data_IF_934044028602
#
_entry.id   IF_934044028602
#
_cell.length_a   1.000
_cell.length_b   1.000
_cell.length_c   1.000
_cell.angle_alpha   90.00
_cell.angle_beta   90.00
_cell.angle_gamma   90.00
#
_symmetry.space_group_name_H-M   'P 1'
#
loop_
_entity.id
_entity.type
_entity.pdbx_description
1 polymer ?
#
# COMPACT_ATOMS: atom_id res chain seq x y z
N UNK A 1 3.24 -19.53 1.36
CA UNK A 1 3.32 -18.76 3.11
C UNK A 1 2.07 -19.70 3.39
N UNK A 2 2.23 -19.97 4.94
CA UNK A 2 1.02 -20.63 5.62
C UNK A 2 -0.10 -19.02 6.30
N UNK A 3 -1.43 -19.34 6.05
CA UNK A 3 -2.06 -18.18 6.56
C UNK A 3 -2.10 -18.06 8.24
N UNK A 4 -1.82 -18.93 8.70
CA UNK A 4 -1.60 -18.80 10.22
C UNK A 4 -0.10 -16.96 10.55
N UNK A 5 0.60 -17.63 9.83
CA UNK A 5 2.05 -16.71 10.09
C UNK A 5 1.52 -15.47 9.58
N UNK A 6 0.78 -15.56 8.34
CA UNK A 6 -0.10 -14.07 8.33
C UNK A 6 -0.77 -13.03 9.76
N UNK A 7 -1.46 -14.22 9.64
CA UNK A 7 -2.47 -13.78 10.57
C UNK A 7 -2.21 -13.61 11.98
N UNK A 8 -1.10 -14.33 12.75
CA UNK A 8 0.15 -13.95 13.58
C UNK A 8 0.90 -12.74 14.07
N UNK A 9 1.01 -12.23 12.82
CA UNK A 9 2.09 -10.81 12.14
C UNK A 9 0.76 -9.87 12.35
N UNK A 10 -0.13 -9.90 11.48
CA UNK A 10 -1.68 -8.92 11.78
C UNK A 10 -1.92 -8.80 13.48
N UNK A 11 -1.78 -10.20 14.26
CA UNK A 11 -2.22 -10.00 15.67
C UNK A 11 -0.94 -9.45 16.43
N UNK A 12 -0.12 -9.82 16.24
CA UNK A 12 1.22 -9.35 16.94
C UNK A 12 1.06 -7.17 16.50
N UNK A 13 0.95 -7.14 15.00
CA UNK A 13 0.69 -5.17 14.49
C UNK A 13 -0.41 -4.86 15.36
N UNK A 14 -1.77 -5.28 15.43
CA UNK A 14 -2.16 -5.10 15.88
C UNK A 14 -2.40 -4.87 17.74
N UNK A 15 -1.71 -5.49 18.41
CA UNK A 15 -1.54 -5.22 19.86
C UNK A 15 -0.50 -4.37 20.14
N UNK A 16 0.69 -4.06 19.17
CA UNK A 16 1.64 -2.85 19.15
C UNK A 16 0.86 -1.65 19.30
N UNK A 17 -0.17 -1.66 18.30
CA UNK A 17 -0.67 -0.29 17.72
C UNK A 17 -1.63 -0.02 19.02
N UNK A 18 -2.36 -1.07 19.40
CA UNK A 18 -3.32 -0.30 20.69
C UNK A 18 -2.45 -0.42 21.83
N UNK A 19 -1.52 -1.14 22.41
CA UNK A 19 -0.29 -0.61 23.28
C UNK A 19 0.18 0.57 22.83
N UNK A 20 0.79 0.98 21.97
CA UNK A 20 1.91 2.30 21.66
C UNK A 20 0.97 3.72 20.94
N UNK A 21 -0.24 3.21 20.37
CA UNK A 21 -0.71 4.23 19.35
C UNK A 21 -2.77 4.33 19.47
N UNK A 22 -2.69 3.75 20.52
CA UNK A 22 -4.04 4.22 20.88
C UNK A 22 -4.48 5.69 21.64
N UNK A 23 -3.34 6.45 21.89
CA UNK A 23 -3.59 7.78 22.37
C UNK A 23 -3.52 8.72 21.28
N UNK A 24 -3.35 8.27 20.13
CA UNK A 24 -2.53 9.24 19.00
C UNK A 24 -3.45 8.63 17.64
N UNK A 25 -3.93 7.48 17.73
CA UNK A 25 -4.95 7.18 16.40
C UNK A 25 -6.28 7.32 16.77
N UNK A 26 -7.25 7.78 15.90
CA UNK A 26 -8.51 7.47 16.03
C UNK A 26 -9.08 6.08 15.71
N UNK A 27 -8.12 5.39 14.37
CA UNK A 27 -8.68 4.56 13.69
C UNK A 27 -7.01 3.72 12.87
N UNK A 28 -7.44 2.26 13.21
CA UNK A 28 -6.40 1.28 12.06
C UNK A 28 -6.74 0.02 11.80
N UNK A 29 -6.58 0.11 10.16
CA UNK A 29 -7.36 -0.63 9.33
C UNK A 29 -6.38 -1.46 8.61
N UNK A 30 -6.75 -3.03 8.54
CA UNK A 30 -6.76 -3.28 7.24
C UNK A 30 -7.10 -3.83 5.57
N UNK A 31 -6.75 -3.67 4.46
CA UNK A 31 -7.68 -4.04 3.46
C UNK A 31 -6.82 -4.82 2.34
N UNK A 32 -7.95 -5.31 1.02
CA UNK A 32 -6.72 -5.68 -0.28
C UNK A 32 -6.99 -7.10 -0.07
N UNK A 33 -6.00 -7.26 -0.37
CA UNK A 33 -5.68 -8.86 -1.13
C UNK A 33 -6.11 -10.03 0.65
N UNK A 34 -5.19 -9.08 1.57
CA UNK A 34 -5.56 -10.44 2.76
C UNK A 34 -6.77 -10.38 3.33
N UNK A 35 -7.72 -9.17 3.47
CA UNK A 35 -8.95 -9.34 4.00
C UNK A 35 -9.55 -10.11 3.09
N UNK A 36 -9.86 -9.97 1.88
CA UNK A 36 -10.21 -10.79 0.85
C UNK A 36 -10.03 -12.24 0.48
N UNK A 37 -8.84 -13.05 1.46
CA UNK A 37 -8.14 -14.22 1.20
C UNK A 37 -7.40 -14.67 -0.57
N UNK A 38 -7.74 -13.01 -0.86
CA UNK A 38 -7.07 -13.42 -2.53
C UNK A 38 -5.39 -12.90 -2.61
N UNK A 39 -4.45 -14.01 -2.19
CA UNK A 39 -3.71 -12.98 -2.37
C UNK A 39 -2.74 -13.85 -2.80
N UNK A 40 -0.91 -13.65 -3.18
CA UNK A 40 -0.26 -14.51 -3.63
C UNK A 40 0.37 -15.43 -2.52
N UNK A 41 0.75 -16.43 -2.49
CA UNK A 41 1.13 -17.13 -1.45
C UNK A 41 2.58 -17.02 -1.27
N UNK A 42 3.63 -16.70 -2.08
CA UNK A 42 5.18 -16.42 -2.22
C UNK A 42 5.01 -14.69 -1.53
N UNK A 43 4.47 -13.95 -1.65
CA UNK A 43 4.44 -12.49 -1.73
C UNK A 43 3.20 -11.81 -1.28
N UNK A 44 2.23 -12.17 0.22
CA UNK A 44 1.16 -11.49 0.12
C UNK A 44 1.64 -10.28 0.43
N UNK A 45 0.58 -9.17 0.33
CA UNK A 45 0.67 -7.76 0.27
C UNK A 45 -0.08 -7.74 1.90
N UNK A 46 0.11 -6.96 2.32
CA UNK A 46 -0.71 -6.32 4.35
C UNK A 46 -1.38 -5.01 3.61
N UNK A 47 -2.45 -4.14 3.26
CA UNK A 47 -2.56 -2.87 3.54
C UNK A 47 -3.14 -2.53 4.46
N UNK A 48 -2.01 -1.58 5.62
CA UNK A 48 -2.62 -0.85 6.86
C UNK A 48 -2.34 0.21 6.55
N UNK A 49 -3.83 1.04 7.27
CA UNK A 49 -4.07 2.47 6.75
C UNK A 49 -4.15 2.69 8.31
N UNK A 50 -4.00 4.25 8.97
CA UNK A 50 -3.90 4.26 9.84
C UNK A 50 -4.80 5.93 9.98
N UNK A 51 -5.72 6.50 11.26
CA UNK A 51 -6.02 7.97 11.22
C UNK A 51 -5.44 7.98 12.69
N UNK A 52 -4.51 9.41 12.65
CA UNK A 52 -4.23 10.23 13.22
C UNK A 52 -5.66 10.99 14.31
N UNK A 53 -5.20 10.78 15.78
CA UNK A 53 -5.84 11.74 15.91
C UNK A 53 -5.86 13.91 15.97
N UNK A 54 -6.72 15.02 15.87
CA UNK A 54 -6.39 15.79 15.25
C UNK A 54 -5.01 16.53 16.43
N UNK A 55 -4.16 17.11 15.58
CA UNK A 55 -2.71 17.40 16.00
C UNK A 55 -1.69 16.80 16.03
N UNK A 56 -2.60 15.35 15.99
CA UNK A 56 -1.12 14.15 16.77
C UNK A 56 -0.33 13.96 15.54
N UNK A 57 -0.73 14.29 13.91
CA UNK A 57 -0.11 13.58 12.56
C UNK A 57 1.20 13.24 12.91
N UNK A 58 2.14 14.18 13.18
CA UNK A 58 3.75 14.10 13.02
C UNK A 58 3.74 13.44 14.29
N UNK A 59 3.45 13.00 15.41
CA UNK A 59 3.97 12.49 16.55
C UNK A 59 3.68 10.80 16.17
N UNK A 60 1.45 10.54 15.83
CA UNK A 60 1.58 9.71 15.41
C UNK A 60 2.39 8.53 13.93
N UNK A 61 2.55 9.31 12.93
CA UNK A 61 3.30 8.63 12.25
C UNK A 61 4.68 8.82 12.73
N UNK A 62 5.54 9.30 13.52
CA UNK A 62 6.79 8.75 13.77
C UNK A 62 7.26 7.59 14.57
N UNK A 63 5.48 7.37 15.77
CA UNK A 63 5.69 6.45 15.95
C UNK A 63 5.07 5.02 15.58
N UNK A 64 4.62 5.32 15.06
CA UNK A 64 4.03 4.57 13.40
C UNK A 64 4.81 3.86 13.00
N UNK A 65 6.32 4.80 12.36
CA UNK A 65 7.44 4.32 12.08
C UNK A 65 7.98 3.33 12.62
N UNK A 66 8.22 3.57 13.70
CA UNK A 66 9.03 2.75 14.80
C UNK A 66 8.35 1.94 15.07
N UNK A 67 7.40 1.98 15.68
CA UNK A 67 6.53 0.01 15.49
C UNK A 67 6.66 -0.35 14.52
N UNK A 68 6.34 -0.23 13.15
CA UNK A 68 6.62 -0.70 12.09
C UNK A 68 8.03 -1.29 11.96
N UNK A 69 9.21 -0.47 11.63
CA UNK A 69 10.72 -0.99 11.91
C UNK A 69 10.87 -2.11 12.81
N UNK A 70 10.54 -1.98 14.13
CA UNK A 70 10.68 -2.82 15.46
C UNK A 70 9.76 -4.50 15.11
N UNK A 71 8.43 -4.18 14.26
CA UNK A 71 7.88 -5.15 13.98
C UNK A 71 8.63 -5.69 13.08
N UNK A 72 8.95 -5.28 11.79
CA UNK A 72 9.98 -6.22 10.56
C UNK A 72 10.88 -6.50 11.37
N UNK A 73 11.92 -5.71 12.20
CA UNK A 73 12.87 -6.38 12.55
C UNK A 73 12.89 -7.73 13.30
N UNK A 74 11.46 -7.99 14.04
CA UNK A 74 11.53 -9.43 14.57
C UNK A 74 10.70 -10.11 14.35
N UNK A 75 10.12 -9.89 13.18
CA UNK A 75 9.85 -11.09 12.36
C UNK A 75 10.82 -11.41 10.75
N UNK A 76 11.67 -10.21 10.44
CA UNK A 76 12.19 -10.89 9.41
C UNK A 76 13.64 -11.90 9.62
N UNK A 77 13.91 -13.19 9.25
CA UNK A 77 14.71 -13.93 9.52
C UNK A 77 15.55 -14.46 7.73
N UNK A 78 16.63 -15.58 8.21
CA UNK A 78 16.08 -16.35 7.08
C UNK A 78 15.56 -16.80 5.98
N UNK A 79 14.20 -17.17 6.40
CA UNK A 79 13.17 -17.58 5.79
C UNK A 79 12.17 -16.68 5.71
N UNK A 80 11.84 -15.73 6.10
CA UNK A 80 10.36 -14.73 6.12
C UNK A 80 11.45 -13.22 6.26
N UNK A 81 10.74 -12.62 4.87
CA UNK A 81 11.35 -11.22 4.48
C UNK A 81 9.68 -10.44 4.85
N UNK A 82 10.36 -9.19 5.78
CA UNK A 82 9.39 -7.97 6.09
C UNK A 82 9.75 -7.13 5.75
N UNK A 83 8.68 -6.21 4.59
CA UNK A 83 9.57 -4.94 4.41
C UNK A 83 8.32 -4.17 3.66
N UNK A 84 8.40 -2.76 3.72
CA UNK A 84 7.21 -1.45 3.57
C UNK A 84 7.72 -1.14 2.15
N UNK A 85 6.11 -1.27 1.04
CA UNK A 85 6.25 -0.67 -0.40
C UNK A 85 5.96 0.45 0.03
N UNK A 86 7.15 1.22 -0.70
CA UNK A 86 7.05 2.33 -0.95
C UNK A 86 6.50 2.85 -2.57
N UNK A 87 6.29 2.33 -3.23
CA UNK A 87 5.26 2.99 -4.42
C UNK A 87 5.04 3.92 -4.09
N UNK A 88 4.79 5.13 -5.35
CA UNK A 88 5.86 4.94 -6.12
C UNK A 88 6.77 5.97 -6.05
N UNK A 89 7.32 6.43 -4.59
CA UNK A 89 8.48 7.28 -4.05
C UNK A 89 9.80 6.33 -3.82
N UNK A 90 9.77 5.31 -3.48
CA UNK A 90 11.14 4.53 -3.32
C UNK A 90 10.58 2.78 -3.94
N UNK A 91 11.98 2.61 -4.32
CA UNK A 91 12.29 0.85 -3.76
C UNK A 91 11.77 0.04 -2.57
N UNK A 92 11.75 -0.84 -2.99
CA UNK A 92 11.11 -1.72 -1.55
C UNK A 92 12.28 -2.13 -0.53
N UNK A 93 12.33 -1.51 0.28
CA UNK A 93 13.67 -2.11 1.27
C UNK A 93 13.85 -3.39 1.73
N UNK A 94 14.41 -3.89 0.48
CA UNK A 94 14.69 -5.38 0.61
C UNK A 94 16.07 -5.50 1.00
N UNK A 95 16.38 -6.78 2.01
CA UNK A 95 17.49 -7.73 1.94
C UNK A 95 17.71 -8.29 0.95
N UNK A 96 19.50 -7.65 0.50
CA UNK A 96 19.72 -8.30 -0.91
C UNK A 96 21.22 -9.54 -0.38
N UNK A 97 21.19 -10.01 0.76
CA UNK A 97 21.88 -10.44 1.13
C UNK A 97 21.60 -11.55 1.07
N UNK A 98 20.69 -12.34 0.83
CA UNK A 98 20.10 -13.60 0.46
C UNK A 98 18.54 -14.01 0.36
N UNK A 99 18.42 -14.78 -0.57
CA UNK A 99 17.47 -15.28 -1.05
C UNK A 99 16.26 -15.68 -0.46
N UNK A 100 15.36 -14.67 -0.11
CA UNK A 100 14.05 -15.16 1.19
C UNK A 100 12.73 -16.02 0.01
N UNK A 101 12.61 -16.72 0.72
CA UNK A 101 11.59 -17.60 0.20
C UNK A 101 10.20 -17.15 0.24
N UNK A 102 10.02 -16.66 1.73
CA UNK A 102 8.65 -15.98 1.87
C UNK A 102 8.61 -14.77 2.32
N UNK A 103 7.80 -13.84 1.71
CA UNK A 103 7.88 -12.75 2.08
C UNK A 103 6.20 -11.87 2.58
N UNK A 104 6.76 -10.76 2.91
CA UNK A 104 5.11 -9.99 3.44
C UNK A 104 5.61 -8.58 2.95
N UNK A 105 4.78 -8.02 1.91
CA UNK A 105 4.86 -6.42 1.73
C UNK A 105 3.87 -5.52 2.48
N UNK A 106 4.17 -4.99 2.92
CA UNK A 106 2.88 -4.21 3.45
C UNK A 106 3.16 -2.72 2.63
N UNK A 107 2.05 -2.11 2.06
CA UNK A 107 1.65 -1.24 1.81
C UNK A 107 0.82 -0.13 2.90
N UNK A 108 1.41 0.94 2.96
CA UNK A 108 1.03 1.69 4.47
C UNK A 108 0.63 3.04 4.28
N UNK A 109 -0.24 3.95 4.83
CA UNK A 109 -0.40 5.35 4.96
C UNK A 109 -0.81 5.77 6.49
N UNK A 110 -0.13 6.73 6.51
CA UNK A 110 -1.07 7.62 8.02
C UNK A 110 -2.06 8.81 7.04
N UNK A 111 -2.60 8.82 7.75
CA UNK A 111 -3.72 9.95 7.16
C UNK A 111 -3.61 10.90 8.55
N UNK A 112 -3.66 12.31 8.34
CA UNK A 112 -4.07 13.42 9.29
C UNK A 112 -5.71 13.59 9.69
N UNK A 113 -5.67 13.39 10.77
CA UNK A 113 -7.00 13.42 11.72
C UNK A 113 -7.97 15.05 11.21
N UNK A 114 -6.90 15.83 10.90
CA UNK A 114 -7.26 17.12 10.85
C UNK A 114 -8.38 17.11 9.25
N UNK A 115 -7.40 16.61 8.37
CA UNK A 115 -7.91 16.27 7.07
C UNK A 115 -9.10 15.27 6.79
N UNK A 116 -10.04 14.98 8.33
CA UNK A 116 -11.45 13.92 7.82
C UNK A 116 -12.06 14.81 7.22
N UNK A 117 -12.28 16.10 8.11
CA UNK A 117 -13.63 16.72 6.90
C UNK A 117 -12.91 17.46 5.52
N UNK A 118 -11.88 16.96 5.02
CA UNK A 118 -11.25 17.06 3.67
C UNK A 118 -10.62 16.10 3.32
N UNK A 119 -10.99 14.64 3.11
CA UNK A 119 -10.77 13.64 2.21
C UNK A 119 -9.70 12.84 2.74
N UNK A 120 -9.17 13.06 3.75
CA UNK A 120 -8.04 12.67 4.48
C UNK A 120 -6.70 11.60 3.06
N UNK A 121 -6.83 13.05 2.03
CA UNK A 121 -5.78 12.87 1.09
C UNK A 121 -5.41 11.10 0.76
N UNK A 122 -5.96 10.77 0.49
CA UNK A 122 -5.81 9.46 0.23
C UNK A 122 -5.07 9.34 -1.29
N UNK A 123 -3.56 9.69 -1.24
CA UNK A 123 -2.91 9.37 -2.68
C UNK A 123 -3.35 8.40 -3.49
N UNK A 124 -3.82 8.97 -4.46
CA UNK A 124 -4.81 8.65 -5.46
C UNK A 124 -4.47 7.15 -5.83
N UNK A 125 -3.43 6.75 -5.35
CA UNK A 125 -2.73 5.11 -5.98
C UNK A 125 -3.24 4.14 -4.60
N UNK A 126 -3.76 4.66 -3.77
CA UNK A 126 -4.03 4.12 -2.94
C UNK A 126 -5.71 3.31 -3.16
N UNK A 127 -5.71 2.33 -4.07
CA UNK A 127 -6.83 1.83 -4.50
C UNK A 127 -8.20 1.99 -3.34
N UNK A 128 -9.04 1.83 -4.10
CA UNK A 128 -10.65 1.64 -3.77
C UNK A 128 -10.91 0.51 -2.57
N UNK A 129 -9.85 -0.29 -2.29
CA UNK A 129 -10.09 -1.74 -1.57
C UNK A 129 -10.96 -1.76 -0.35
N UNK A 130 -10.92 -0.74 0.31
CA UNK A 130 -11.35 -0.94 1.10
C UNK A 130 -12.76 -0.33 1.65
N UNK A 131 -13.12 0.37 0.48
CA UNK A 131 -14.76 0.40 0.40
C UNK A 131 -15.11 -0.89 0.46
N UNK A 132 -14.71 -2.09 -0.24
CA UNK A 132 -15.20 -3.18 -0.49
C UNK A 132 -14.98 -4.02 0.23
N UNK A 133 -14.01 -4.02 1.29
CA UNK A 133 -13.26 -5.04 2.18
C UNK A 133 -12.63 -4.63 3.31
N UNK A 134 -12.54 -4.32 4.54
CA UNK A 134 -11.61 -3.80 5.35
C UNK A 134 -11.30 -5.09 6.40
N UNK A 135 -10.55 -5.03 7.69
CA UNK A 135 -10.84 -5.92 9.08
C UNK A 135 -10.22 -4.55 9.69
N UNK A 136 -10.88 -3.70 10.67
CA UNK A 136 -10.47 -3.15 11.68
C UNK A 136 -9.95 -3.62 12.61
N UNK A 137 -8.49 -3.02 13.40
CA UNK A 137 -8.00 -3.31 14.30
C UNK A 137 -7.83 -2.36 15.56
N UNK A 138 -8.14 -1.34 15.20
CA UNK A 138 -8.13 -0.43 16.44
C UNK A 138 -9.28 0.89 15.86
N UNK A 139 -10.28 1.41 17.21
CA UNK A 139 -10.80 2.47 16.72
C UNK A 139 -12.09 2.68 16.69
N UNK A 140 -12.46 3.66 16.21
CA UNK A 140 -13.83 3.89 15.34
C UNK A 140 -13.95 3.49 14.33
N UNK A 141 -14.67 2.42 13.71
CA UNK A 141 -15.20 2.16 12.79
C UNK A 141 -16.17 3.46 11.53
N UNK A 142 -16.87 4.04 12.14
CA UNK A 142 -17.66 4.95 12.12
C UNK A 142 -16.62 6.40 10.61
N UNK A 143 -15.42 6.18 11.40
CA UNK A 143 -14.49 7.45 10.39
C UNK A 143 -14.06 6.67 8.94
N UNK A 144 -14.20 5.15 8.51
CA UNK A 144 -14.01 4.25 7.50
C UNK A 144 -15.13 4.42 6.42
N UNK A 145 -16.35 4.87 7.38
CA UNK A 145 -17.56 5.22 6.37
C UNK A 145 -17.93 6.42 6.09
N UNK A 146 -17.32 7.40 6.70
CA UNK A 146 -17.11 8.77 6.25
C UNK A 146 -16.42 9.21 5.38
N UNK A 147 -14.72 8.66 5.10
CA UNK A 147 -14.34 8.66 4.14
C UNK A 147 -14.89 8.79 3.23
N UNK A 148 -14.60 9.75 2.11
CA UNK A 148 -16.09 10.02 0.99
C UNK A 148 -14.67 10.09 0.09
N UNK A 149 -14.90 9.09 -1.32
CA UNK A 149 -13.70 9.31 -2.28
C UNK A 149 -13.97 10.51 -3.73
N UNK A 150 -14.11 11.46 -3.53
CA UNK A 150 -14.68 12.20 -4.69
C UNK A 150 -13.56 12.50 -5.67
N UNK A 151 -13.20 11.27 -6.46
CA UNK A 151 -12.50 11.59 -7.57
C UNK A 151 -12.61 12.63 -8.73
N UNK A 152 -12.37 13.62 -8.14
CA UNK A 152 -12.62 15.16 -9.31
C UNK A 152 -11.09 15.01 -10.31
N UNK A 153 -11.72 14.64 -11.59
CA UNK A 153 -10.76 14.48 -12.85
C UNK A 153 -10.38 16.06 -13.07
N UNK A 154 -9.47 16.83 -12.43
CA UNK A 154 -9.25 18.06 -12.85
C UNK A 154 -7.69 17.97 -13.39
N UNK A 155 -7.17 19.37 -14.02
CA UNK A 155 -6.02 19.35 -14.87
C UNK A 155 -4.63 18.83 -13.48
N UNK A 156 -4.94 19.31 -12.34
CA UNK A 156 -4.09 18.29 -11.00
C UNK A 156 -3.75 16.99 -10.89
N UNK A 157 -5.42 16.98 -11.35
CA UNK A 157 -5.35 15.20 -11.50
C UNK A 157 -4.31 14.53 -12.42
N UNK A 158 -4.10 15.28 -14.14
CA UNK A 158 -4.04 14.49 -15.19
C UNK A 158 -2.57 14.60 -14.93
N UNK A 159 -1.76 15.45 -14.34
CA UNK A 159 -0.49 16.31 -14.48
C UNK A 159 -0.22 15.34 -12.86
N UNK A 160 -0.74 14.42 -12.28
CA UNK A 160 -0.20 13.90 -11.04
C UNK A 160 -0.55 12.53 -12.06
N UNK A 161 -1.16 11.86 -12.62
CA UNK A 161 -0.81 11.07 -12.89
C UNK A 161 0.14 10.75 -14.33
N UNK A 162 0.34 11.88 -15.07
CA UNK A 162 1.10 12.01 -15.40
C UNK A 162 2.79 11.71 -15.04
N UNK A 163 2.74 12.74 -14.12
CA UNK A 163 4.24 12.37 -13.30
C UNK A 163 4.07 11.00 -12.79
N UNK A 164 3.53 10.34 -12.07
CA UNK A 164 3.18 8.78 -11.28
C UNK A 164 3.68 7.82 -12.97
N UNK A 165 3.54 7.93 -13.84
CA UNK A 165 4.22 7.21 -15.24
C UNK A 165 5.26 7.49 -15.40
N UNK A 166 5.97 8.67 -15.31
CA UNK A 166 7.25 9.03 -15.68
C UNK A 166 7.81 8.47 -14.29
N UNK A 167 8.02 8.53 -12.83
CA UNK A 167 8.39 8.41 -12.09
C UNK A 167 8.50 6.40 -12.37
N UNK A 168 7.69 6.01 -12.30
CA UNK A 168 7.50 4.58 -12.52
C UNK A 168 8.54 3.62 -14.02
N UNK A 169 8.37 4.89 -14.68
CA UNK A 169 9.46 4.35 -15.79
C UNK A 169 10.93 4.96 -15.31
N UNK A 170 11.29 5.84 -14.76
CA UNK A 170 12.28 6.17 -14.03
C UNK A 170 13.03 5.13 -13.31
N UNK A 171 12.08 4.82 -12.49
CA UNK A 171 11.82 3.61 -11.22
C UNK A 171 12.61 2.35 -11.94
N UNK A 172 11.88 2.03 -12.78
CA UNK A 172 12.47 0.64 -13.81
C UNK A 172 13.38 0.90 -14.14
N UNK A 173 14.03 1.74 -15.05
CA UNK A 173 15.41 2.12 -15.64
C UNK A 173 15.92 2.15 -14.46
N UNK A 174 16.52 2.58 -13.23
CA UNK A 174 17.07 2.56 -12.62
C UNK A 174 17.13 1.41 -11.64
N UNK A 175 16.19 0.59 -12.07
CA UNK A 175 16.57 -1.44 -10.86
C UNK A 175 18.12 -1.80 -11.44
N UNK A 176 18.20 -1.62 -12.36
CA UNK A 176 19.91 -2.68 -12.56
C UNK A 176 20.79 -1.82 -11.74
N UNK A 177 20.77 -1.12 -11.75
CA UNK A 177 21.78 0.26 -11.06
C UNK A 177 21.87 -0.35 -9.40
N UNK A 178 20.95 -0.53 -9.15
CA UNK A 178 20.66 -0.74 -7.39
C UNK A 178 21.01 -2.28 -6.97
N UNK A 179 19.85 -3.21 -7.26
CA UNK A 179 20.61 -4.46 -7.46
C UNK A 179 21.10 -5.09 -8.22
N UNK A 180 22.01 -5.86 -7.74
CA UNK A 180 23.28 -6.92 -8.28
C UNK A 180 22.53 -7.78 -9.51
N UNK A 181 22.19 -7.38 -10.46
CA UNK A 181 21.47 -8.52 -11.28
C UNK A 181 22.18 -9.61 -11.45
N UNK A 182 22.96 -10.81 -11.20
CA UNK A 182 23.17 -11.78 -10.97
C UNK A 182 23.23 -12.30 -9.77
N UNK A 183 22.87 -11.47 -8.63
CA UNK A 183 22.85 -12.13 -7.52
C UNK A 183 21.42 -11.66 -6.59
N UNK A 184 20.57 -11.00 -7.42
CA UNK A 184 18.79 -10.50 -7.08
C UNK A 184 18.11 -10.62 -8.01
N UNK A 185 18.14 -11.82 -9.17
CA UNK A 185 17.32 -11.68 -10.44
C UNK A 185 15.49 -11.73 -10.01
N UNK A 186 15.34 -12.69 -9.05
CA UNK A 186 14.26 -11.97 -8.48
C UNK A 186 13.84 -10.90 -8.00
N UNK A 187 14.29 -10.52 -7.23
CA UNK A 187 14.04 -8.90 -6.41
C UNK A 187 13.92 -7.90 -8.28
N UNK A 188 14.55 -8.23 -8.67
CA UNK A 188 14.48 -7.05 -10.00
C UNK A 188 13.64 -7.28 -11.04
N UNK A 189 12.90 -8.78 -11.31
CA UNK A 189 11.74 -9.37 -11.53
C UNK A 189 10.59 -8.83 -10.70
N UNK A 190 10.30 -8.89 -9.44
CA UNK A 190 9.00 -8.36 -9.18
C UNK A 190 9.35 -7.04 -8.62
N UNK A 191 10.15 -6.10 -8.32
CA UNK A 191 10.14 -4.82 -8.42
C UNK A 191 9.76 -4.24 -9.81
N UNK A 192 10.35 -4.88 -11.21
CA UNK A 192 9.93 -4.28 -12.10
C UNK A 192 8.73 -4.82 -12.66
N UNK A 193 7.69 -5.91 -12.43
CA UNK A 193 6.91 -6.53 -12.27
C UNK A 193 5.43 -5.36 -11.95
N UNK A 194 5.80 -5.20 -10.51
CA UNK A 194 5.18 -4.10 -9.65
C UNK A 194 4.93 -3.19 -10.43
N UNK A 195 6.06 -2.03 -10.70
CA UNK A 195 6.07 -1.16 -11.55
C UNK A 195 5.32 -1.31 -12.66
N UNK A 196 5.44 -2.41 -13.28
CA UNK A 196 4.66 -2.53 -14.45
C UNK A 196 3.02 -2.30 -14.64
N UNK A 197 2.48 -2.99 -13.23
CA UNK A 197 0.80 -3.22 -12.33
C UNK A 197 0.55 -1.88 -12.57
N UNK A 198 1.38 -0.68 -11.82
CA UNK A 198 1.01 0.40 -11.54
C UNK A 198 1.23 0.92 -12.65
N UNK A 199 1.96 1.24 -13.65
CA UNK A 199 1.60 1.52 -14.89
C UNK A 199 0.90 1.40 -15.63
N UNK A 200 0.52 0.22 -15.82
CA UNK A 200 -1.47 -0.30 -16.36
C UNK A 200 -2.09 0.50 -15.40
N UNK A 201 -2.57 0.01 -14.44
CA UNK A 201 -3.45 0.28 -13.46
C UNK A 201 -3.32 1.99 -13.71
N UNK A 202 -2.33 3.10 -13.36
CA UNK A 202 -2.32 4.50 -13.63
C UNK A 202 -2.68 4.95 -15.19
N UNK A 203 -2.29 3.92 -16.17
CA UNK A 203 -1.76 4.10 -17.61
C UNK A 203 -3.44 4.19 -18.42
N UNK A 204 -4.32 2.93 -17.93
CA UNK A 204 -5.52 2.69 -18.44
C UNK A 204 -6.25 3.75 -17.84
N UNK A 205 -5.93 4.55 -16.84
CA UNK A 205 -6.76 5.73 -16.70
C UNK A 205 -6.81 6.98 -17.84
N UNK A 206 -5.75 7.14 -18.47
CA UNK A 206 -5.37 7.87 -19.09
C UNK A 206 -5.77 7.95 -20.74
N UNK A 207 -5.85 6.77 -21.24
CA UNK A 207 -6.37 6.42 -22.26
C UNK A 207 -7.77 6.30 -22.74
N UNK A 208 -9.08 6.28 -21.42
CA UNK A 208 -10.49 6.26 -21.18
C UNK A 208 -10.64 7.85 -21.23
N UNK A 209 -11.67 7.83 -22.52
CA UNK A 209 -12.28 9.28 -22.24
C UNK A 209 -13.42 9.30 -20.87
N UNK A 210 -13.47 10.67 -21.30
CA UNK A 210 -14.82 10.75 -19.79
C UNK A 210 -16.17 10.35 -20.33
N UNK A 211 -16.67 9.92 -21.34
CA UNK A 211 -17.63 8.80 -22.38
C UNK A 211 -17.49 7.60 -21.46
N UNK A 212 -16.47 7.17 -22.33
CA UNK A 212 -15.76 5.43 -21.97
C UNK A 212 -15.80 5.34 -20.30
N UNK A 213 -15.24 6.23 -19.80
CA UNK A 213 -15.48 6.01 -18.17
C UNK A 213 -17.03 6.10 -17.19
N UNK A 214 -17.40 6.95 -18.01
CA UNK A 214 -18.77 7.29 -17.33
C UNK A 214 -19.68 6.03 -17.62
N UNK A 215 -19.33 4.96 -18.74
CA UNK A 215 -19.97 4.39 -19.05
C UNK A 215 -19.82 2.45 -18.72
N UNK A 216 -19.33 2.81 -18.16
CA UNK A 216 -18.12 1.67 -17.11
C UNK A 216 -17.50 0.68 -18.08
N UNK A 217 -16.96 1.71 -19.56
CA UNK A 217 -16.44 0.35 -20.31
C UNK A 217 -17.56 -0.92 -20.34
N UNK A 218 -17.99 -0.57 -21.82
CA UNK A 218 -18.86 -1.39 -22.65
C UNK A 218 -18.22 -2.22 -23.23
N UNK A 219 -17.95 -3.40 -22.54
CA UNK A 219 -17.13 -4.53 -23.49
C UNK A 219 -18.45 -5.17 -24.48
N UNK A 220 -17.73 -4.16 -25.94
CA UNK A 220 -18.59 -4.34 -26.62
C UNK A 220 -17.99 -5.38 -27.65
N UNK A 221 -18.79 -6.52 -27.23
CA UNK A 221 -18.86 -7.95 -28.42
C UNK A 221 -17.64 -7.60 -29.11
N UNK A 222 -16.32 -8.63 -28.76
CA UNK A 222 -15.54 -9.03 -29.87
C UNK A 222 -16.44 -10.45 -30.13
N UNK A 223 -16.96 -10.38 -31.22
CA UNK A 223 -17.31 -11.36 -32.22
C UNK A 223 -16.59 -11.88 -32.94
#
# INVERSE_FOLDING_TARGET
>A
MDRKILDSFVAAFREKVIYRLQNEIDLAFITGSYVRKKQFDDEPNINIYLVSKEDNFYRANYLYGKLLSELIAAWSNETLEVFVDLHPYAFGKRNTTHMVKNRISITTNMFNGKDKKNRLNLTQNIGNGWNTSFKLLYGNEEILRELKNEVTKSESWWLERKYALHLYKSQVQALPFIYPVKESPLILFRESLHYAEEGIRDGVSIQLDSESLATGGGFANYS
#
